data_IF_337935010846
#
_entry.id   IF_337935010846
#
_cell.length_a   1.000
_cell.length_b   1.000
_cell.length_c   1.000
_cell.angle_alpha   90.00
_cell.angle_beta   90.00
_cell.angle_gamma   90.00
#
_symmetry.space_group_name_H-M   'P 1'
#
loop_
_entity.id
_entity.type
_entity.pdbx_description
1 polymer ?
#
# COMPACT_ATOMS: atom_id res chain seq x y z
N UNK A 1 24.22 31.11 28.32
CA UNK A 1 24.62 32.31 26.90
C UNK A 1 25.12 31.11 25.66
N UNK A 2 26.23 30.16 26.06
CA UNK A 2 26.59 29.44 24.88
C UNK A 2 25.57 28.21 24.33
N UNK A 3 24.66 28.04 25.59
CA UNK A 3 23.71 26.96 25.06
C UNK A 3 22.16 27.50 24.15
N UNK A 4 22.38 28.81 24.19
CA UNK A 4 21.43 29.08 23.65
C UNK A 4 21.60 29.58 22.05
N UNK A 5 23.15 30.03 21.82
CA UNK A 5 23.57 30.15 20.41
C UNK A 5 23.78 28.76 19.64
N UNK A 6 24.10 27.72 20.70
CA UNK A 6 23.99 26.13 20.33
C UNK A 6 22.46 26.01 19.53
N UNK A 7 21.25 26.56 20.03
CA UNK A 7 20.27 26.29 19.54
C UNK A 7 19.49 27.23 18.57
N UNK A 8 20.15 28.22 18.41
CA UNK A 8 19.95 29.23 17.15
C UNK A 8 20.60 28.63 15.86
N UNK A 9 21.92 28.06 16.19
CA UNK A 9 22.39 27.12 15.29
C UNK A 9 21.65 26.27 14.53
N UNK A 10 20.78 25.33 15.44
CA UNK A 10 20.55 23.79 15.29
C UNK A 10 19.62 24.29 13.97
N UNK A 11 18.61 25.38 14.50
CA UNK A 11 17.08 25.84 13.78
C UNK A 11 17.71 26.51 12.62
N UNK A 12 19.21 27.22 12.65
CA UNK A 12 19.20 27.57 11.36
C UNK A 12 19.31 26.51 10.22
N UNK A 13 20.41 25.45 10.91
CA UNK A 13 20.49 24.46 10.31
C UNK A 13 19.47 23.65 9.90
N UNK A 14 18.67 23.41 11.10
CA UNK A 14 17.17 23.30 9.99
C UNK A 14 16.40 23.58 8.99
N UNK A 15 16.38 24.91 8.71
CA UNK A 15 15.18 25.98 8.60
C UNK A 15 16.19 25.65 7.22
N UNK A 16 18.07 25.75 6.84
CA UNK A 16 18.38 25.97 5.71
C UNK A 16 17.71 24.36 5.19
N UNK A 17 17.62 23.01 5.95
CA UNK A 17 17.49 21.90 5.24
C UNK A 17 16.23 21.80 4.61
N UNK A 18 15.01 22.52 5.06
CA UNK A 18 13.98 22.44 4.89
C UNK A 18 13.90 23.37 3.68
N UNK A 19 14.21 24.31 3.65
CA UNK A 19 14.52 25.29 2.33
C UNK A 19 14.92 24.13 1.22
N UNK A 20 16.04 24.08 1.32
CA UNK A 20 16.80 23.26 0.54
C UNK A 20 16.10 22.13 -0.57
N UNK A 21 15.38 21.49 0.79
CA UNK A 21 14.59 19.71 0.69
C UNK A 21 13.38 20.50 -0.59
N UNK A 22 13.02 21.75 -0.01
CA UNK A 22 11.75 22.26 -0.74
C UNK A 22 12.14 22.64 -1.73
N UNK A 23 13.66 23.18 -2.64
CA UNK A 23 14.08 22.91 -3.54
C UNK A 23 14.14 22.18 -4.75
N UNK A 24 14.63 20.79 -3.99
CA UNK A 24 15.33 19.82 -4.44
C UNK A 24 13.80 18.94 -4.60
N UNK A 25 12.69 19.10 -4.11
CA UNK A 25 11.57 18.40 -4.13
C UNK A 25 10.68 18.93 -5.94
N UNK A 26 10.84 20.39 -6.01
CA UNK A 26 10.64 20.80 -7.28
C UNK A 26 11.33 20.55 -8.31
N UNK A 27 12.57 19.79 -8.02
CA UNK A 27 13.65 19.69 -9.32
C UNK A 27 12.68 17.80 -9.77
N UNK A 28 12.73 17.37 -8.45
CA UNK A 28 12.22 16.09 -8.65
C UNK A 28 10.99 15.61 -9.44
N UNK A 29 9.86 16.43 -8.81
CA UNK A 29 8.41 16.76 -9.54
C UNK A 29 8.63 16.74 -11.06
N UNK A 30 9.60 17.82 -11.56
CA UNK A 30 10.11 17.65 -13.11
C UNK A 30 10.28 16.25 -13.47
N UNK A 31 11.37 15.70 -13.03
CA UNK A 31 12.16 14.39 -13.39
C UNK A 31 10.91 13.87 -13.23
N UNK A 32 10.34 13.25 -12.51
CA UNK A 32 9.16 12.70 -12.21
C UNK A 32 7.56 12.17 -12.93
N UNK A 33 7.84 13.62 -13.71
CA UNK A 33 6.73 13.71 -14.62
C UNK A 33 6.49 12.73 -15.53
N UNK A 34 5.38 12.28 -15.59
CA UNK A 34 5.06 11.11 -16.24
C UNK A 34 6.70 9.91 -16.29
N UNK A 35 6.60 9.33 -15.47
CA UNK A 35 8.17 8.67 -15.11
C UNK A 35 7.31 7.40 -15.70
N UNK A 36 5.98 7.11 -14.83
CA UNK A 36 5.53 5.23 -15.52
C UNK A 36 3.82 5.71 -15.15
N UNK A 37 3.13 4.63 -15.93
CA UNK A 37 1.67 4.96 -15.48
C UNK A 37 0.80 5.72 -15.97
N UNK A 38 -0.29 5.99 -16.58
CA UNK A 38 -1.22 6.02 -16.94
C UNK A 38 -2.28 7.24 -16.20
N UNK A 39 -2.71 8.34 -16.27
CA UNK A 39 -3.30 8.68 -15.38
C UNK A 39 -5.31 8.85 -15.91
N UNK A 40 -6.04 8.20 -14.58
CA UNK A 40 -7.14 8.22 -14.72
C UNK A 40 -7.62 9.42 -14.29
N UNK A 41 -9.17 10.06 -14.21
CA UNK A 41 -9.66 11.11 -13.82
C UNK A 41 -10.86 10.55 -12.63
N UNK A 42 -10.39 10.83 -11.07
CA UNK A 42 -11.36 10.67 -9.99
C UNK A 42 -11.69 11.94 -9.83
N UNK A 43 -13.05 11.89 -9.67
CA UNK A 43 -13.20 13.16 -8.39
C UNK A 43 -12.23 13.94 -9.10
N UNK A 44 -12.32 14.65 -10.50
CA UNK A 44 -11.34 16.08 -10.58
C UNK A 44 -10.14 16.17 -10.54
N UNK A 45 -9.75 14.86 -10.39
CA UNK A 45 -8.15 14.77 -9.90
C UNK A 45 -7.47 13.41 -10.80
N UNK A 46 -6.12 13.37 -10.75
CA UNK A 46 -5.92 12.19 -11.54
C UNK A 46 -4.81 11.48 -10.53
N UNK A 47 -6.28 10.16 -10.78
CA UNK A 47 -4.85 8.58 -10.13
C UNK A 47 -4.27 8.17 -11.04
N UNK A 48 -3.54 7.77 -10.90
CA UNK A 48 -2.15 7.06 -12.02
C UNK A 48 -2.38 5.12 -11.44
N UNK A 49 -2.42 4.29 -12.92
CA UNK A 49 -2.49 3.28 -12.83
C UNK A 49 -1.46 3.21 -13.57
N UNK A 50 -0.58 1.70 -13.37
CA UNK A 50 -0.30 0.87 -14.67
C UNK A 50 -0.65 -0.62 -15.19
N UNK A 51 -1.20 -0.83 -16.46
CA UNK A 51 -1.89 -1.64 -16.65
C UNK A 51 -0.27 -2.77 -17.09
N UNK A 52 -0.32 -4.05 -17.54
CA UNK A 52 0.51 -4.42 -17.82
C UNK A 52 -0.28 -6.31 -18.19
N UNK A 53 -0.09 -6.07 -19.01
CA UNK A 53 -0.67 -7.94 -19.47
C UNK A 53 -1.79 -7.83 -20.51
N UNK A 54 -1.71 -6.65 -21.21
CA UNK A 54 -2.62 -6.31 -21.95
C UNK A 54 -2.88 -7.41 -23.31
N UNK A 55 -4.12 -7.57 -23.85
CA UNK A 55 -4.63 -8.64 -24.51
C UNK A 55 -4.98 -10.31 -24.00
N UNK A 56 -5.37 -9.98 -22.71
CA UNK A 56 -5.61 -11.56 -22.07
C UNK A 56 -7.21 -11.51 -21.66
N UNK A 57 -7.82 -12.67 -22.19
CA UNK A 57 -9.23 -12.54 -22.15
C UNK A 57 -9.87 -13.14 -20.42
N UNK A 58 -10.55 -12.39 -19.78
CA UNK A 58 -11.15 -12.48 -18.47
C UNK A 58 -10.80 -11.45 -17.60
N UNK A 59 -11.18 -11.23 -16.70
CA UNK A 59 -11.80 -10.15 -15.59
C UNK A 59 -9.62 -10.04 -15.17
N UNK A 60 -9.56 -8.74 -14.80
CA UNK A 60 -8.01 -8.26 -14.31
C UNK A 60 -7.89 -9.03 -13.17
N UNK A 61 -6.71 -8.06 -12.72
CA UNK A 61 -6.65 -8.30 -11.35
C UNK A 61 -5.76 -6.70 -10.57
N UNK A 62 -6.78 -6.22 -10.06
CA UNK A 62 -6.11 -5.04 -9.34
C UNK A 62 -5.71 -5.02 -8.46
N UNK A 63 -4.24 -4.70 -8.13
CA UNK A 63 -3.42 -4.31 -7.33
C UNK A 63 -3.36 -3.32 -6.45
N UNK A 64 -4.05 -3.32 -5.51
CA UNK A 64 -3.92 -2.49 -3.83
C UNK A 64 -3.37 -2.71 -3.04
N UNK A 65 -2.24 -1.27 -2.52
CA UNK A 65 -1.08 -0.84 -1.66
C UNK A 65 -1.31 -1.16 -0.38
N UNK A 66 -0.14 -1.31 0.59
CA UNK A 66 -0.44 -1.10 1.78
C UNK A 66 -0.35 0.29 2.55
N UNK A 67 -0.76 0.81 3.69
CA UNK A 67 -0.54 1.74 4.24
C UNK A 67 0.44 2.84 4.20
N UNK A 68 0.83 3.24 3.68
CA UNK A 68 1.82 4.12 3.13
C UNK A 68 3.04 3.59 2.36
N UNK A 69 3.03 3.06 1.55
CA UNK A 69 3.57 2.84 0.10
C UNK A 69 3.97 3.87 -0.70
N UNK A 70 5.53 4.50 -0.42
CA UNK A 70 5.46 5.51 -1.57
C UNK A 70 5.42 5.38 -2.77
N UNK A 71 5.34 4.44 -3.12
CA UNK A 71 5.17 3.79 -4.94
C UNK A 71 4.63 2.74 -5.04
N UNK A 72 3.43 2.43 -5.03
CA UNK A 72 2.74 1.43 -5.27
C UNK A 72 2.99 0.42 -6.72
N UNK A 73 3.12 1.25 -7.79
CA UNK A 73 3.31 0.58 -8.77
C UNK A 73 4.97 0.21 -9.15
N UNK A 74 5.64 0.63 -8.62
CA UNK A 74 7.40 -0.09 -8.95
C UNK A 74 7.15 -0.75 -7.16
N UNK A 75 6.60 -0.62 -6.09
CA UNK A 75 6.64 -1.85 -5.24
C UNK A 75 6.07 -3.03 -6.02
N UNK A 76 5.01 -2.97 -6.70
CA UNK A 76 4.13 -4.25 -7.02
C UNK A 76 4.69 -4.62 -8.54
N UNK A 77 5.69 -3.93 -8.73
CA UNK A 77 6.13 -4.36 -10.45
C UNK A 77 6.61 -5.49 -10.34
N UNK A 78 7.20 -6.08 -9.59
CA UNK A 78 7.69 -7.43 -9.62
C UNK A 78 7.07 -8.34 -9.63
N UNK A 79 6.04 -8.43 -8.81
CA UNK A 79 4.55 -9.47 -9.09
C UNK A 79 4.13 -9.19 -10.11
N UNK A 80 3.23 -7.88 -10.42
CA UNK A 80 2.97 -7.47 -11.60
C UNK A 80 3.19 -8.23 -12.73
N UNK A 81 4.90 -8.34 -13.00
CA UNK A 81 5.23 -8.37 -14.11
C UNK A 81 5.23 -10.55 -13.67
N UNK A 82 4.97 -10.87 -12.99
CA UNK A 82 5.02 -12.43 -13.13
C UNK A 82 3.10 -12.81 -13.67
N UNK A 83 2.64 -11.99 -12.56
CA UNK A 83 1.32 -12.06 -13.15
C UNK A 83 0.57 -12.03 -14.21
N UNK A 84 0.81 -10.82 -14.86
CA UNK A 84 1.36 -10.25 -16.17
C UNK A 84 1.34 -11.18 -17.67
N UNK A 85 2.02 -12.74 -17.30
CA UNK A 85 1.99 -13.34 -18.14
C UNK A 85 1.16 -14.35 -18.40
N UNK A 86 -0.25 -13.68 -17.28
CA UNK A 86 -1.49 -14.92 -17.57
C UNK A 86 -2.36 -14.17 -17.44
N UNK A 87 -2.45 -12.79 -16.90
CA UNK A 87 -4.12 -11.63 -16.47
C UNK A 87 -3.48 -10.89 -17.17
N UNK A 88 -4.44 -9.63 -17.37
CA UNK A 88 -4.50 -8.05 -16.72
C UNK A 88 -3.67 -7.78 -15.67
N UNK A 89 -3.07 -6.85 -15.34
CA UNK A 89 -3.01 -6.70 -13.72
C UNK A 89 -2.91 -5.21 -14.10
N UNK A 90 -3.78 -4.35 -13.28
CA UNK A 90 -3.61 -2.96 -12.95
C UNK A 90 -3.43 -2.47 -11.86
N UNK A 91 -2.66 -2.27 -11.20
CA UNK A 91 -1.71 -1.37 -10.15
C UNK A 91 -2.67 0.04 -9.98
N UNK A 92 -3.35 0.26 -8.73
CA UNK A 92 -3.73 1.36 -8.49
C UNK A 92 -2.75 2.48 -7.28
N UNK A 93 -2.39 3.29 -7.62
CA UNK A 93 -2.15 4.19 -7.19
C UNK A 93 -2.82 5.37 -6.14
N UNK A 94 -3.38 4.76 -4.94
CA UNK A 94 -4.36 6.23 -4.29
C UNK A 94 -3.91 7.39 -4.52
N UNK A 95 -4.91 8.29 -4.08
CA UNK A 95 -4.43 9.32 -4.04
C UNK A 95 -3.30 9.92 -2.61
N UNK A 96 -2.71 10.78 -3.23
CA UNK A 96 -1.03 10.61 -2.22
C UNK A 96 -0.41 9.99 -2.41
N UNK A 97 -0.64 8.69 -2.82
CA UNK A 97 0.78 7.87 -3.16
C UNK A 97 1.31 7.97 -4.86
N UNK A 98 2.63 7.46 -5.06
CA UNK A 98 2.98 7.50 -6.07
C UNK A 98 2.89 8.92 -6.60
N UNK A 99 2.59 8.80 -8.21
CA UNK A 99 2.18 9.99 -8.80
C UNK A 99 1.22 10.45 -9.02
N UNK A 100 0.14 9.89 -8.36
CA UNK A 100 -1.45 9.67 -8.22
C UNK A 100 -1.15 11.90 -7.55
N UNK A 101 -2.46 12.49 -7.74
CA UNK A 101 -2.75 13.82 -7.13
C UNK A 101 -2.55 13.51 -5.43
N UNK A 102 -2.44 14.61 -4.58
CA UNK A 102 -2.98 14.65 -3.12
C UNK A 102 -4.17 15.00 -2.76
N UNK A 103 -4.68 14.55 -1.99
CA UNK A 103 -6.58 14.85 -1.74
C UNK A 103 -6.78 15.93 -0.59
N UNK A 104 -7.91 16.35 -0.25
CA UNK A 104 -8.08 17.13 1.01
C UNK A 104 -9.86 16.33 1.11
N UNK A 105 -9.74 14.98 0.59
CA UNK A 105 -10.91 14.85 0.90
C UNK A 105 -10.43 13.96 1.87
N UNK A 106 -11.69 14.06 3.11
CA UNK A 106 -11.34 12.80 4.55
C UNK A 106 -11.20 11.40 3.96
N UNK A 107 -9.89 11.16 4.53
CA UNK A 107 -8.97 9.70 3.99
C UNK A 107 -9.84 8.52 5.09
N UNK A 108 -11.54 8.54 5.25
CA UNK A 108 -12.35 7.61 5.46
C UNK A 108 -12.48 6.17 4.78
N UNK A 109 -12.53 4.97 5.02
CA UNK A 109 -12.75 3.66 4.38
C UNK A 109 -13.88 4.34 2.80
N UNK A 110 -15.10 4.56 3.32
CA UNK A 110 -15.47 5.05 2.49
C UNK A 110 -15.44 5.25 1.46
N UNK A 111 -15.17 6.68 1.82
CA UNK A 111 -14.15 7.55 0.07
C UNK A 111 -12.97 6.81 -0.92
N UNK A 112 -12.14 6.17 0.34
CA UNK A 112 -11.08 5.50 -0.42
C UNK A 112 -11.62 4.36 -1.00
N UNK A 113 -12.88 3.41 -1.04
CA UNK A 113 -13.10 2.63 -1.76
C UNK A 113 -13.43 3.37 -2.53
N UNK A 114 -14.66 4.47 -2.18
CA UNK A 114 -15.38 4.81 -3.94
C UNK A 114 -14.33 5.61 -4.38
N UNK A 115 -13.20 6.10 -4.38
CA UNK A 115 -12.19 6.75 -5.31
C UNK A 115 -11.73 5.22 -6.13
N UNK A 116 -11.42 4.54 -5.26
CA UNK A 116 -10.67 3.35 -5.84
C UNK A 116 -11.84 3.10 -6.87
N UNK A 117 -12.86 2.21 -6.57
CA UNK A 117 -13.76 2.28 -7.62
C UNK A 117 -14.17 2.96 -8.39
N UNK A 118 -14.41 4.22 -8.17
CA UNK A 118 -14.80 5.05 -9.24
C UNK A 118 -13.67 5.02 -10.72
N UNK A 119 -11.85 4.88 -9.45
CA UNK A 119 -10.94 4.69 -11.19
C UNK A 119 -10.98 3.25 -11.76
N UNK A 120 -11.19 2.37 -11.40
CA UNK A 120 -11.50 0.86 -11.71
C UNK A 120 -13.13 1.16 -13.06
N UNK A 121 -14.00 1.74 -12.54
CA UNK A 121 -15.09 1.93 -14.03
C UNK A 121 -14.14 2.94 -14.58
N UNK A 122 -14.09 4.02 -14.50
CA UNK A 122 -13.35 4.90 -15.47
C UNK A 122 -12.22 3.99 -16.52
N UNK A 123 -11.78 3.08 -16.02
CA UNK A 123 -10.71 2.05 -17.08
C UNK A 123 -11.81 1.20 -17.73
N UNK A 124 -13.23 1.06 -17.40
CA UNK A 124 -14.26 0.33 -18.19
C UNK A 124 -14.56 -1.20 -17.44
N UNK A 125 -13.77 -1.41 -16.34
CA UNK A 125 -13.99 -2.70 -16.07
C UNK A 125 -14.99 -3.01 -15.29
N UNK A 126 -15.40 -3.91 -15.65
CA UNK A 126 -16.84 -4.96 -14.85
C UNK A 126 -16.94 -5.72 -13.99
N UNK A 127 -16.17 -6.32 -14.17
CA UNK A 127 -15.86 -7.71 -13.69
C UNK A 127 -14.08 -7.62 -13.14
N UNK A 128 -13.83 -8.03 -11.88
CA UNK A 128 -12.08 -8.17 -11.39
C UNK A 128 -11.86 -8.93 -10.49
N UNK A 129 -11.00 -9.23 -9.94
CA UNK A 129 -9.74 -9.51 -8.86
C UNK A 129 -9.57 -8.81 -8.22
N UNK A 130 -10.20 -8.56 -6.87
CA UNK A 130 -8.91 -7.37 -5.96
C UNK A 130 -7.67 -8.35 -5.11
N UNK A 131 -6.53 -7.70 -5.79
CA UNK A 131 -5.48 -8.44 -4.95
C UNK A 131 -4.55 -7.49 -4.13
N UNK A 132 -4.73 -7.32 -2.54
CA UNK A 132 -4.61 -6.55 -1.35
C UNK A 132 -3.67 -6.99 -0.33
N UNK A 133 -2.85 -5.66 -0.42
CA UNK A 133 -1.37 -5.86 0.31
C UNK A 133 -2.20 -5.37 1.96
N UNK A 134 -1.63 -5.75 3.28
CA UNK A 134 -1.78 -5.05 4.21
C UNK A 134 -3.49 -4.07 4.82
N UNK A 135 -3.21 -3.18 4.93
CA UNK A 135 -4.49 -2.47 5.04
C UNK A 135 -5.77 -2.50 3.78
N UNK A 136 -5.08 -2.92 3.02
CA UNK A 136 -6.07 -3.01 1.58
C UNK A 136 -6.87 -4.38 2.04
N UNK A 137 -6.42 -5.34 2.73
CA UNK A 137 -7.62 -6.23 3.40
C UNK A 137 -8.68 -5.63 3.70
N UNK A 138 -8.68 -4.19 4.63
CA UNK A 138 -10.10 -3.88 5.31
C UNK A 138 -10.76 -3.12 3.43
N UNK A 139 -10.16 -2.75 2.80
CA UNK A 139 -10.78 -1.68 1.71
C UNK A 139 -11.46 -2.82 0.37
N UNK A 140 -10.73 -4.40 0.64
CA UNK A 140 -11.45 -4.98 -0.05
C UNK A 140 -12.47 -5.87 0.45
N UNK A 141 -12.40 -5.82 2.11
CA UNK A 141 -13.77 -6.27 2.64
C UNK A 141 -14.76 -5.48 2.22
N UNK A 142 -15.14 -3.69 2.16
CA UNK A 142 -15.12 -2.88 2.57
C UNK A 142 -15.79 -3.04 0.95
N UNK A 143 -15.22 -3.18 -0.01
CA UNK A 143 -15.33 -2.90 -1.44
C UNK A 143 -16.56 -4.10 -1.77
N UNK A 144 -16.16 -5.39 -1.08
CA UNK A 144 -17.13 -6.40 -1.23
C UNK A 144 -18.54 -6.46 -0.42
N UNK A 145 -18.75 -5.39 0.15
CA UNK A 145 -20.24 -5.19 0.80
C UNK A 145 -20.95 -4.44 0.00
N UNK A 146 -20.40 -3.13 -0.82
CA UNK A 146 -21.03 -2.25 -1.25
C UNK A 146 -21.04 -2.49 -2.82
N UNK A 147 -20.13 -3.30 -3.61
CA UNK A 147 -19.80 -3.91 -4.98
C UNK A 147 -19.74 -5.30 -5.51
N UNK A 148 -20.79 -5.72 -4.55
CA UNK A 148 -20.43 -7.12 -4.30
C UNK A 148 -20.37 -8.32 -6.42
N UNK A 149 -21.27 -7.96 -6.99
CA UNK A 149 -21.59 -8.33 -8.20
C UNK A 149 -20.44 -8.26 -9.47
N UNK A 150 -19.67 -7.10 -8.86
CA UNK A 150 -18.09 -7.04 -9.76
C UNK A 150 -16.85 -7.93 -9.40
N UNK A 151 -16.65 -8.70 -8.42
CA UNK A 151 -15.56 -8.86 -7.52
C UNK A 151 -15.89 -10.74 -8.09
N UNK A 152 -14.80 -10.92 -8.81
CA UNK A 152 -14.40 -12.43 -8.96
C UNK A 152 -13.86 -13.19 -8.28
N UNK A 153 -13.12 -12.47 -7.17
CA UNK A 153 -12.31 -13.15 -5.76
C UNK A 153 -11.48 -12.14 -5.45
N UNK A 154 -11.13 -12.30 -4.09
CA UNK A 154 -10.05 -11.78 -3.27
C UNK A 154 -8.75 -12.16 -2.64
N UNK A 155 -7.79 -11.75 -2.86
CA UNK A 155 -6.45 -11.99 -2.74
C UNK A 155 -6.01 -11.30 -1.66
N UNK A 156 -5.36 -11.87 -0.67
CA UNK A 156 -4.91 -10.75 0.30
C UNK A 156 -3.56 -11.41 0.81
N UNK A 157 -2.67 -10.22 0.81
CA UNK A 157 -1.44 -10.60 0.94
C UNK A 157 -1.33 -10.19 2.19
N UNK A 158 -0.37 -10.85 3.23
CA UNK A 158 -0.47 -10.34 4.41
C UNK A 158 -1.49 -9.09 5.00
N UNK A 159 -2.94 -9.45 4.61
CA UNK A 159 -3.91 -8.59 4.66
C UNK A 159 -4.74 -8.34 5.66
N UNK A 160 -4.73 -6.86 6.41
CA UNK A 160 -5.59 -6.44 7.39
C UNK A 160 -6.66 -7.14 7.75
N UNK A 161 -6.89 -7.54 8.77
CA UNK A 161 -8.62 -8.34 9.30
C UNK A 161 -9.24 -7.75 9.95
N UNK A 162 -10.75 -7.20 10.04
CA UNK A 162 -11.30 -7.03 11.21
C UNK A 162 -11.27 -7.73 12.45
N UNK A 163 -11.35 -7.06 13.53
CA UNK A 163 -10.69 -7.10 14.90
C UNK A 163 -9.35 -7.37 15.44
N UNK A 164 -8.56 -7.42 14.46
CA UNK A 164 -7.14 -7.24 14.70
C UNK A 164 -6.37 -6.38 15.90
N UNK A 165 -6.99 -4.95 15.98
CA UNK A 165 -6.66 -4.12 17.26
C UNK A 165 -7.95 -3.78 18.06
N UNK A 166 -8.82 -5.03 18.29
CA UNK A 166 -9.51 -5.03 19.57
C UNK A 166 -8.53 -5.67 20.63
N UNK A 167 -9.29 -4.85 21.84
CA UNK A 167 -7.97 -4.89 23.08
C UNK A 167 -7.94 -6.80 23.59
N UNK A 168 -9.19 -7.46 22.83
CA UNK A 168 -8.60 -8.81 22.70
C UNK A 168 -7.52 -9.31 22.15
N UNK A 169 -7.46 -8.88 20.66
CA UNK A 169 -6.47 -9.37 19.67
C UNK A 169 -5.09 -8.20 19.73
N UNK A 170 -5.25 -7.21 20.19
CA UNK A 170 -3.99 -6.20 19.99
C UNK A 170 -2.99 -6.50 20.96
N UNK A 171 -1.92 -7.68 20.34
CA UNK A 171 -0.84 -7.62 21.10
C UNK A 171 0.18 -6.48 21.71
N UNK A 172 -0.23 -5.35 21.12
CA UNK A 172 1.13 -4.36 21.15
C UNK A 172 0.43 -3.49 22.34
N UNK A 173 0.99 -2.88 23.70
CA UNK A 173 0.67 -2.42 24.72
C UNK A 173 0.80 -0.86 24.12
N UNK A 174 0.06 0.23 24.72
CA UNK A 174 -0.38 1.72 24.26
C UNK A 174 1.43 1.98 24.38
N UNK A 175 1.94 1.49 25.12
CA UNK A 175 3.72 2.05 24.38
C UNK A 175 3.97 2.05 23.16
N UNK A 176 3.80 0.60 22.26
CA UNK A 176 4.19 0.41 21.26
C UNK A 176 3.74 0.98 20.04
N UNK A 177 2.00 1.00 20.29
CA UNK A 177 1.40 2.41 19.51
C UNK A 177 1.93 3.65 19.84
N UNK A 178 2.07 4.13 20.46
CA UNK A 178 2.73 5.81 21.05
C UNK A 178 4.33 5.76 19.83
N UNK A 179 5.06 4.79 20.16
CA UNK A 179 6.05 4.58 19.57
C UNK A 179 6.11 4.86 17.86
N UNK A 180 5.17 3.76 17.10
CA UNK A 180 5.26 3.52 16.13
C UNK A 180 4.40 5.41 15.53
N UNK A 181 3.54 6.22 16.30
CA UNK A 181 3.39 7.72 16.25
C UNK A 181 4.58 8.30 15.97
N UNK A 182 5.51 8.51 16.95
CA UNK A 182 6.80 9.19 17.29
C UNK A 182 7.40 8.65 16.10
N UNK A 183 7.43 7.84 15.57
CA UNK A 183 8.44 6.85 14.39
C UNK A 183 7.70 7.47 13.26
N UNK A 184 6.99 7.59 12.86
CA UNK A 184 5.88 7.99 12.04
C UNK A 184 6.26 9.56 11.59
N UNK A 185 5.99 10.49 12.97
CA UNK A 185 6.42 11.91 12.93
C UNK A 185 7.20 12.37 12.60
N UNK A 186 8.95 11.47 13.52
CA UNK A 186 10.31 11.59 13.34
C UNK A 186 10.63 11.03 12.01
N UNK A 187 10.11 10.28 11.06
CA UNK A 187 10.47 10.50 9.37
C UNK A 187 9.63 11.31 8.62
N UNK A 188 8.61 11.96 9.32
CA UNK A 188 8.23 13.02 8.69
C UNK A 188 9.19 14.40 8.49
N UNK A 189 9.51 14.66 9.92
CA UNK A 189 10.62 15.56 10.33
C UNK A 189 12.17 15.07 9.47
N UNK A 190 12.31 14.05 9.67
CA UNK A 190 13.49 14.01 8.69
C UNK A 190 13.57 14.13 7.07
N UNK A 191 12.10 13.88 6.62
CA UNK A 191 11.73 13.56 5.39
C UNK A 191 11.88 15.20 4.90
N UNK A 192 10.89 16.33 6.06
CA UNK A 192 10.79 17.94 5.87
C UNK A 192 12.25 18.53 6.23
N UNK A 193 13.02 18.06 6.66
CA UNK A 193 13.93 18.45 7.13
C UNK A 193 15.38 18.05 5.97
N UNK A 194 15.03 17.22 5.14
CA UNK A 194 16.05 16.99 4.06
C UNK A 194 16.86 15.78 4.50
N UNK A 195 17.22 15.49 5.86
CA UNK A 195 18.18 14.34 6.31
C UNK A 195 18.02 13.09 5.59
N UNK A 196 16.71 12.93 5.26
CA UNK A 196 16.45 11.34 4.30
C UNK A 196 17.12 11.62 3.24
N UNK A 197 16.75 12.50 2.25
CA UNK A 197 17.87 12.78 1.12
C UNK A 197 19.41 13.04 1.16
N UNK A 198 19.97 13.42 2.42
CA UNK A 198 21.18 13.52 2.15
C UNK A 198 21.69 11.99 2.20
N UNK A 199 20.87 11.36 2.85
CA UNK A 199 21.02 9.87 3.27
C UNK A 199 21.25 8.84 2.02
N UNK A 200 20.50 9.46 0.93
CA UNK A 200 20.04 8.50 -0.35
C UNK A 200 21.00 9.20 -1.21
N UNK A 201 21.55 10.44 -1.19
CA UNK A 201 22.36 11.30 -2.29
C UNK A 201 23.46 10.34 -3.28
N UNK A 202 23.92 9.36 -2.10
CA UNK A 202 25.27 8.26 -2.53
C UNK A 202 24.50 7.18 -3.14
N UNK A 203 23.24 6.67 -2.73
CA UNK A 203 22.45 5.69 -2.90
C UNK A 203 21.07 5.79 -3.18
N UNK A 204 20.40 5.60 -4.14
CA UNK A 204 18.78 5.85 -4.15
C UNK A 204 18.29 4.59 -3.21
N UNK A 205 18.89 3.49 -3.21
CA UNK A 205 18.78 2.13 -2.61
C UNK A 205 18.58 2.09 -1.31
N UNK A 206 19.04 3.38 -0.61
CA UNK A 206 19.22 3.07 1.25
C UNK A 206 17.90 4.18 1.81
N UNK A 207 17.18 4.55 1.03
CA UNK A 207 15.68 5.09 1.40
C UNK A 207 14.44 4.46 1.01
N UNK A 208 14.26 3.21 0.24
CA UNK A 208 13.20 2.70 -0.87
C UNK A 208 13.35 0.86 0.37
N UNK A 209 12.32 0.59 -0.23
CA UNK A 209 12.13 -1.14 0.65
C UNK A 209 11.42 -1.77 -0.41
N UNK A 210 12.34 -2.48 -1.16
CA UNK A 210 11.91 -3.36 -2.45
C UNK A 210 11.90 -4.18 -2.88
N UNK A 211 11.64 -5.24 -3.27
CA UNK A 211 12.16 -6.42 -3.98
C UNK A 211 13.92 -6.10 -5.00
N UNK A 212 14.89 -6.14 -3.79
CA UNK A 212 15.99 -6.37 -4.29
C UNK A 212 16.51 -7.21 -5.17
N UNK A 213 15.73 -8.34 -5.46
CA UNK A 213 16.26 -9.21 -6.29
C UNK A 213 15.52 -9.13 -7.89
N UNK A 214 14.75 -8.21 -7.93
CA UNK A 214 14.13 -7.14 -9.35
C UNK A 214 15.20 -6.57 -9.78
N UNK A 215 15.43 -6.77 -11.38
CA UNK A 215 16.55 -5.66 -12.21
C UNK A 215 15.67 -4.53 -12.19
N UNK A 216 15.22 -4.19 -11.40
CA UNK A 216 14.82 -2.29 -11.58
C UNK A 216 16.32 -1.73 -12.10
N UNK A 217 15.59 -0.91 -13.04
CA UNK A 217 16.75 -0.17 -13.88
C UNK A 217 17.15 0.99 -13.01
N UNK A 218 17.70 1.80 -13.32
CA UNK A 218 18.72 2.93 -12.50
C UNK A 218 18.00 3.93 -12.33
N UNK A 219 16.87 4.75 -13.94
CA UNK A 219 15.87 5.05 -13.41
C UNK A 219 14.84 4.55 -12.60
N UNK A 220 14.36 3.80 -12.65
CA UNK A 220 13.31 3.29 -11.86
C UNK A 220 13.80 3.72 -10.32
N UNK A 221 15.34 3.30 -9.64
CA UNK A 221 15.10 3.50 -8.24
C UNK A 221 15.42 5.10 -8.18
N UNK A 222 16.30 6.20 -9.18
CA UNK A 222 16.07 7.03 -8.90
C UNK A 222 14.68 7.82 -8.80
N UNK A 223 13.24 7.11 -9.51
CA UNK A 223 12.24 8.03 -8.91
C UNK A 223 11.57 7.11 -8.16
N UNK A 224 12.43 5.82 -7.89
CA UNK A 224 11.21 5.49 -6.50
C UNK A 224 11.42 6.40 -5.24
N UNK A 225 13.49 6.26 -5.04
CA UNK A 225 14.07 7.01 -4.08
C UNK A 225 13.38 8.82 -3.80
N UNK A 226 12.86 9.53 -5.04
CA UNK A 226 12.05 10.98 -4.89
C UNK A 226 10.85 10.77 -4.26
N UNK A 227 10.22 9.59 -4.73
CA UNK A 227 8.51 9.29 -4.29
C UNK A 227 9.08 8.65 -2.68
N UNK A 228 10.04 8.42 -2.79
CA UNK A 228 9.90 7.72 -0.91
C UNK A 228 9.78 9.03 -0.35
N UNK A 229 10.91 10.00 -0.97
CA UNK A 229 11.10 11.50 -0.26
C UNK A 229 10.08 12.41 -0.01
N UNK A 230 9.33 12.24 -1.43
CA UNK A 230 8.67 13.18 -1.37
C UNK A 230 7.06 12.90 -0.93
N UNK A 231 6.10 11.18 -0.63
CA UNK A 231 5.69 10.67 -0.42
C UNK A 231 4.99 10.09 0.55
N UNK A 232 6.55 9.62 1.38
CA UNK A 232 6.31 9.02 2.52
C UNK A 232 5.77 10.06 3.42
N UNK A 233 5.24 9.46 4.35
CA UNK A 233 4.21 10.40 5.42
C UNK A 233 3.46 12.07 4.76
N UNK A 234 3.26 11.95 3.52
CA UNK A 234 2.85 13.17 3.07
C UNK A 234 1.47 13.64 3.77
N UNK A 235 0.67 14.79 3.58
CA UNK A 235 -0.75 15.14 4.37
C UNK A 235 -1.89 14.00 3.91
N UNK A 236 -1.72 13.52 2.98
CA UNK A 236 -3.14 12.66 2.43
C UNK A 236 -2.99 10.95 2.90
N UNK A 237 -2.11 10.77 3.20
CA UNK A 237 -0.93 9.59 3.94
C UNK A 237 -1.57 9.43 5.48
N UNK A 238 -1.29 10.72 5.71
CA UNK A 238 -1.05 10.88 7.57
C UNK A 238 -2.69 11.12 7.74
N UNK A 239 -3.48 11.71 6.88
CA UNK A 239 -4.76 11.80 7.25
C UNK A 239 -5.57 10.34 7.00
N UNK A 240 -5.03 9.45 6.61
CA UNK A 240 -5.13 8.09 6.52
C UNK A 240 -5.18 7.71 7.22
N UNK A 241 -3.93 7.24 7.78
CA UNK A 241 -3.09 7.12 9.20
C UNK A 241 -4.35 7.40 10.87
N UNK A 242 -4.42 8.56 11.05
CA UNK A 242 -5.15 9.19 11.79
C UNK A 242 -6.39 8.37 11.58
N UNK A 243 -7.17 8.01 10.13
CA UNK A 243 -8.47 7.34 10.21
C UNK A 243 -8.50 5.62 9.98
N UNK A 244 -7.03 5.16 10.63
CA UNK A 244 -7.09 3.66 10.51
C UNK A 244 -7.92 3.13 11.58
N UNK A 245 -7.94 3.83 12.79
CA UNK A 245 -8.96 3.40 13.57
C UNK A 245 -10.06 3.10 13.28
N UNK A 246 -10.95 4.27 13.13
CA UNK A 246 -12.33 4.23 12.59
C UNK A 246 -12.64 3.33 11.04
N UNK A 247 -11.14 3.30 10.50
CA UNK A 247 -11.79 2.49 9.63
C UNK A 247 -11.79 0.98 9.59
N UNK A 248 -10.86 0.71 10.89
CA UNK A 248 -11.49 -0.57 11.40
C UNK A 248 -12.41 -0.90 11.98
N UNK A 249 -12.99 -0.06 12.62
CA UNK A 249 -14.49 -0.24 13.07
C UNK A 249 -15.57 -0.56 12.18
N UNK A 250 -15.47 0.43 11.16
CA UNK A 250 -16.50 0.42 10.04
C UNK A 250 -16.56 -0.72 9.91
N UNK A 251 -15.27 -1.93 9.59
CA UNK A 251 -15.50 -3.08 8.77
C UNK A 251 -15.26 -4.41 10.36
N UNK A 252 -15.46 -3.63 11.75
CA UNK A 252 -15.29 -4.76 12.33
C UNK A 252 -16.38 -5.87 12.00
N UNK A 253 -17.56 -5.89 12.42
CA UNK A 253 -18.28 -6.80 12.11
C UNK A 253 -18.76 -7.23 10.72
N UNK A 254 -18.30 -6.64 9.40
CA UNK A 254 -18.42 -6.85 7.99
C UNK A 254 -17.44 -8.53 7.94
N UNK A 255 -18.67 -8.87 7.00
CA UNK A 255 -17.76 -10.37 6.79
C UNK A 255 -18.13 -10.21 4.64
N UNK A 256 -16.64 -11.21 4.47
CA UNK A 256 -16.96 -10.96 2.70
C UNK A 256 -17.76 -11.58 2.56
N UNK A 257 -18.94 -11.37 1.63
CA UNK A 257 -20.03 -12.02 0.39
C UNK A 257 -20.12 -13.86 0.35
N UNK A 258 -20.74 -14.43 0.54
CA UNK A 258 -20.39 -16.39 0.58
C UNK A 258 -20.05 -16.41 -0.96
N UNK A 259 -20.49 -15.80 -2.06
CA UNK A 259 -20.84 -15.85 -2.86
C UNK A 259 -18.85 -16.09 -3.64
N UNK A 260 -17.85 -14.70 -2.75
CA UNK A 260 -17.04 -14.09 -3.67
C UNK A 260 -15.88 -15.10 -2.87
N UNK A 261 -15.35 -15.81 -3.80
CA UNK A 261 -14.41 -16.43 -3.15
C UNK A 261 -12.97 -15.90 -2.63
N UNK A 262 -12.03 -16.48 -1.70
CA UNK A 262 -10.71 -15.54 -0.89
C UNK A 262 -9.81 -16.41 -0.92
N UNK A 263 -8.55 -16.28 -0.85
CA UNK A 263 -7.58 -16.65 -0.44
C UNK A 263 -6.80 -15.98 -0.51
N UNK A 264 -6.47 -16.03 1.49
CA UNK A 264 -4.90 -15.22 1.80
C UNK A 264 -3.40 -16.21 1.84
N UNK A 265 -2.35 -15.06 1.62
CA UNK A 265 -0.85 -15.51 2.21
C UNK A 265 -0.75 -14.58 3.41
N UNK A 266 -0.42 -15.51 4.85
CA UNK A 266 -0.67 -14.77 5.95
C UNK A 266 1.04 -15.26 6.36
N UNK A 267 1.76 -14.14 6.74
CA UNK A 267 2.85 -14.03 7.14
C UNK A 267 3.12 -14.79 8.87
N UNK A 268 4.18 -15.87 8.58
CA UNK A 268 4.41 -16.72 9.96
C UNK A 268 5.21 -15.77 11.06
N UNK A 269 5.96 -14.90 10.11
CA UNK A 269 6.44 -13.94 11.32
C UNK A 269 5.54 -13.16 11.84
N UNK A 270 4.76 -12.53 11.59
CA UNK A 270 3.29 -12.15 12.17
C UNK A 270 2.65 -12.83 12.89
N UNK A 271 2.12 -14.05 12.43
CA UNK A 271 2.00 -15.04 13.70
C UNK A 271 2.65 -15.87 15.02
N UNK A 272 3.75 -15.20 14.59
CA UNK A 272 4.80 -15.38 15.79
C UNK A 272 4.74 -13.99 16.92
N UNK A 273 4.19 -12.57 16.71
CA UNK A 273 4.11 -11.62 17.04
C UNK A 273 2.85 -11.53 17.40
N UNK A 274 1.72 -11.78 16.73
CA UNK A 274 0.66 -11.57 16.94
C UNK A 274 -0.28 -13.41 16.82
N UNK A 275 0.12 -13.56 17.82
CA UNK A 275 -0.67 -15.02 18.16
C UNK A 275 -1.79 -15.41 17.49
N UNK A 276 -2.93 -14.53 17.59
CA UNK A 276 -4.47 -14.70 16.82
C UNK A 276 -4.37 -14.66 15.58
N UNK A 277 -3.18 -13.63 14.91
CA UNK A 277 -3.51 -13.52 13.44
C UNK A 277 -3.56 -14.72 12.90
N UNK A 278 -3.20 -15.56 12.52
CA UNK A 278 -3.94 -16.77 11.82
C UNK A 278 -5.39 -17.22 11.94
N UNK A 279 -5.31 -16.88 13.17
CA UNK A 279 -7.01 -17.74 13.63
C UNK A 279 -8.12 -16.51 13.04
N UNK A 280 -7.93 -15.21 13.06
CA UNK A 280 -8.49 -13.81 12.65
C UNK A 280 -8.80 -13.91 11.34
N UNK A 281 -7.83 -14.19 10.14
CA UNK A 281 -7.79 -14.77 9.30
C UNK A 281 -8.51 -15.84 8.96
N UNK A 282 -8.19 -17.13 9.51
CA UNK A 282 -9.23 -18.06 9.48
C UNK A 282 -10.47 -17.90 9.76
N UNK A 283 -11.61 -16.83 10.44
CA UNK A 283 -12.28 -16.69 10.86
C UNK A 283 -13.07 -15.59 9.73
N UNK A 284 -12.47 -15.14 9.05
CA UNK A 284 -12.95 -14.23 7.87
C UNK A 284 -13.54 -15.41 6.53
N UNK A 285 -12.78 -16.67 6.98
CA UNK A 285 -13.38 -17.45 5.79
C UNK A 285 -13.76 -18.88 6.08
N UNK A 286 -14.14 -18.82 7.42
CA UNK A 286 -14.89 -19.65 8.79
C UNK A 286 -16.01 -20.69 8.27
N UNK A 287 -16.62 -19.47 6.82
CA UNK A 287 -17.86 -20.18 6.42
C UNK A 287 -17.97 -20.13 5.13
N UNK A 288 -16.93 -20.41 4.47
CA UNK A 288 -16.60 -20.36 2.98
C UNK A 288 -15.89 -21.73 2.67
N UNK A 289 -16.93 -22.25 1.66
CA UNK A 289 -16.36 -23.44 0.94
C UNK A 289 -15.10 -22.89 0.06
N UNK A 290 -15.37 -21.76 -0.49
CA UNK A 290 -14.44 -21.06 -1.76
C UNK A 290 -13.34 -20.52 -0.58
N UNK A 291 -12.76 -20.46 0.56
CA UNK A 291 -11.87 -19.68 1.32
C UNK A 291 -10.72 -20.61 1.46
N UNK A 292 -9.83 -19.83 1.35
CA UNK A 292 -8.03 -20.55 1.48
C UNK A 292 -7.36 -19.91 2.20
N UNK A 293 -6.00 -19.97 3.37
CA UNK A 293 -5.35 -19.75 4.19
C UNK A 293 -3.97 -19.99 3.96
N UNK A 294 -3.20 -19.69 3.57
CA UNK A 294 -1.78 -20.54 3.13
C UNK A 294 -0.76 -19.58 4.12
N UNK A 295 0.03 -20.28 4.95
CA UNK A 295 0.79 -19.22 6.12
C UNK A 295 1.66 -19.88 5.28
N UNK A 296 2.91 -18.60 4.70
CA UNK A 296 3.70 -18.45 3.86
C UNK A 296 5.27 -17.79 5.18
N UNK A 297 6.33 -18.18 4.96
CA UNK A 297 7.18 -18.02 5.33
C UNK A 297 7.82 -16.71 4.88
N UNK A 298 8.02 -15.25 6.19
CA UNK A 298 8.61 -14.01 5.27
C UNK A 298 7.95 -13.31 6.07
N UNK A 299 8.53 -11.69 5.91
CA UNK A 299 7.83 -10.65 6.69
C UNK A 299 6.63 -10.36 6.12
N UNK A 300 5.77 -9.11 6.70
CA UNK A 300 4.88 -8.96 6.24
C UNK A 300 4.86 -8.01 4.89
N UNK A 301 6.05 -8.18 4.12
CA UNK A 301 6.18 -7.78 2.35
C UNK A 301 6.35 -9.33 1.77
N UNK A 302 5.31 -9.99 2.31
CA UNK A 302 5.52 -11.57 1.50
C UNK A 302 5.74 -11.45 0.08
N UNK A 303 4.87 -10.75 -0.84
CA UNK A 303 4.88 -9.68 -2.25
C UNK A 303 6.76 -9.46 -2.67
N UNK A 304 7.62 -9.45 -1.17
CA UNK A 304 9.18 -9.18 -2.00
C UNK A 304 9.41 -10.69 -1.86
N UNK A 305 9.93 -11.47 -0.87
CA UNK A 305 10.28 -12.56 -0.47
C UNK A 305 9.68 -14.02 -0.71
N UNK A 306 8.27 -13.88 -0.88
CA UNK A 306 7.53 -15.11 -1.50
C UNK A 306 6.93 -14.76 -3.20
N UNK A 307 7.23 -13.79 -3.44
CA UNK A 307 6.65 -13.59 -4.97
C UNK A 307 6.44 -14.61 -5.83
N UNK A 308 7.04 -15.51 -6.13
CA UNK A 308 6.91 -16.31 -7.31
C UNK A 308 5.92 -17.49 -6.59
N UNK A 309 5.85 -17.76 -5.24
CA UNK A 309 5.11 -18.59 -4.44
C UNK A 309 3.42 -18.06 -4.61
N UNK A 310 3.65 -16.93 -4.57
CA UNK A 310 2.28 -16.34 -4.29
C UNK A 310 1.51 -16.22 -5.89
N UNK A 311 2.41 -16.00 -6.87
CA UNK A 311 1.84 -15.68 -8.22
C UNK A 311 1.33 -17.42 -8.91
N UNK A 312 2.36 -18.58 -8.41
CA UNK A 312 1.69 -19.57 -8.70
C UNK A 312 0.82 -20.40 -8.18
N UNK A 313 0.44 -19.76 -7.43
CA UNK A 313 -0.84 -19.83 -6.40
C UNK A 313 -1.83 -19.58 -6.93
N UNK A 314 -1.94 -18.21 -7.00
CA UNK A 314 -3.00 -17.27 -7.31
C UNK A 314 -3.34 -17.44 -8.44
N UNK A 315 -2.36 -17.69 -9.45
CA UNK A 315 -2.94 -17.82 -10.85
C UNK A 315 -3.58 -19.66 -10.77
N UNK A 316 -3.09 -20.38 -10.35
CA UNK A 316 -3.37 -21.85 -10.09
C UNK A 316 -5.14 -21.76 -9.51
N UNK A 317 -5.24 -21.08 -8.68
CA UNK A 317 -6.78 -20.58 -7.31
C UNK A 317 -6.74 -19.84 -8.33
N UNK A 318 -6.88 -18.61 -9.20
CA UNK A 318 -8.25 -18.05 -10.63
C UNK A 318 -8.59 -19.35 -11.55
N UNK A 319 -7.61 -20.19 -11.82
CA UNK A 319 -7.78 -21.11 -12.92
C UNK A 319 -8.95 -22.53 -12.26
N UNK A 320 -8.61 -22.48 -11.05
CA UNK A 320 -9.60 -23.28 -10.78
C UNK A 320 -11.55 -23.01 -10.10
N UNK A 321 -11.51 -21.92 -10.82
CA UNK A 321 -12.64 -21.44 -10.57
C UNK A 321 -13.49 -20.58 -11.78
#
# INVERSE_FOLDING_TARGET
MIIKWILVVIILIFLLGVVWNAICKKVDERKMQNAYGDSVQVNGKNMVVEIVGENHDGPPIILLPGLGEPSPILEFRPLASELSKKYEVITIEPFGYGLSDSTKRKRTIENIVEELHECVKNLGEEEYYLMGHSISGLYTLYWSQIYPDEIKGIIGIDPSVPKMTSKENNPFPISVQLLNQISAYTQKIANISGITRLLSMNDPKKVVYADFQYPYSEKEWEVFSMLTLDKGYNSTVMAEMKNLEKSMEAVENMKIPKEIPILQFVSKENCRTMPQWEQLHRDIIADKENGEVILQEGSHYLHFEQRLAIVQKAIQWIENR
#
